data_IF_260522668220
#
_entry.id   IF_260522668220
#
_cell.length_a   1.000
_cell.length_b   1.000
_cell.length_c   1.000
_cell.angle_alpha   90.00
_cell.angle_beta   90.00
_cell.angle_gamma   90.00
#
_symmetry.space_group_name_H-M   'P 1'
#
loop_
_entity.id
_entity.type
_entity.pdbx_description
1 polymer ?
#
# COMPACT_ATOMS: atom_id res chain seq x y z
N UNK A 1 -23.13 20.22 11.06
CA UNK A 1 -21.84 19.15 10.80
C UNK A 1 -20.09 19.98 11.48
N UNK A 2 -20.05 19.96 12.37
CA UNK A 2 -18.79 20.78 12.59
C UNK A 2 -17.19 20.19 12.67
N UNK A 3 -17.34 19.31 12.27
CA UNK A 3 -15.57 18.61 12.33
C UNK A 3 -15.47 17.56 10.79
N UNK A 4 -16.02 18.74 9.98
CA UNK A 4 -15.87 18.02 8.12
C UNK A 4 -14.67 18.43 8.26
N UNK A 5 -13.65 18.57 8.28
CA UNK A 5 -12.43 19.19 8.45
C UNK A 5 -11.30 17.91 8.66
N UNK A 6 -11.97 17.41 9.46
CA UNK A 6 -11.41 16.03 10.20
C UNK A 6 -11.23 14.71 9.33
N UNK A 7 -12.22 14.75 8.43
CA UNK A 7 -12.15 13.67 7.45
C UNK A 7 -11.69 13.80 6.01
N UNK A 8 -10.90 13.06 5.70
CA UNK A 8 -10.23 13.18 4.50
C UNK A 8 -11.50 12.68 3.18
N UNK A 9 -11.69 12.96 2.47
CA UNK A 9 -12.53 13.18 1.21
C UNK A 9 -11.72 12.64 -0.08
N UNK A 10 -10.62 12.98 -0.18
CA UNK A 10 -10.01 13.31 -1.78
C UNK A 10 -8.44 12.94 -1.16
N UNK A 11 -7.88 12.34 -2.11
CA UNK A 11 -6.18 11.37 -1.78
C UNK A 11 -5.63 13.24 -1.66
N UNK A 12 -6.16 14.39 -2.18
CA UNK A 12 -5.19 15.55 -2.08
C UNK A 12 -5.57 16.17 -0.50
N UNK A 13 -6.06 15.57 0.07
CA UNK A 13 -6.49 16.30 1.68
C UNK A 13 -5.97 15.42 2.17
N UNK A 14 -4.85 14.61 2.29
CA UNK A 14 -4.17 14.19 3.16
C UNK A 14 -3.25 14.64 3.40
N UNK A 15 -2.17 15.30 4.37
CA UNK A 15 -0.95 15.78 4.55
C UNK A 15 -0.38 14.57 4.92
N UNK A 16 -0.45 13.22 5.08
CA UNK A 16 0.33 12.08 5.30
C UNK A 16 0.80 12.73 7.09
N UNK A 17 1.65 11.12 7.30
CA UNK A 17 2.44 11.25 8.64
C UNK A 17 3.89 11.87 8.42
N UNK A 18 3.75 13.54 9.13
CA UNK A 18 5.36 14.00 9.28
C UNK A 18 6.44 12.91 9.24
N UNK A 19 7.32 12.94 8.64
CA UNK A 19 8.83 12.12 8.42
C UNK A 19 9.61 12.33 9.66
N UNK A 20 9.24 13.55 10.75
CA UNK A 20 9.59 13.33 11.69
C UNK A 20 9.11 12.58 13.04
N UNK A 21 7.61 11.76 12.66
CA UNK A 21 7.27 11.24 13.63
C UNK A 21 7.50 9.90 13.29
N UNK A 22 7.38 9.40 12.23
CA UNK A 22 7.03 7.81 11.23
C UNK A 22 7.53 7.97 9.75
N UNK A 23 9.07 7.27 9.61
CA UNK A 23 9.05 6.54 8.47
C UNK A 23 9.34 5.60 8.09
N UNK A 24 9.08 4.58 6.76
CA UNK A 24 9.19 3.55 6.89
C UNK A 24 10.88 3.18 6.39
N UNK A 25 11.35 1.94 7.21
CA UNK A 25 12.56 1.28 5.91
C UNK A 25 12.67 0.02 6.04
N UNK A 26 12.84 -0.43 4.92
CA UNK A 26 12.49 -1.51 4.32
C UNK A 26 13.58 -2.85 4.65
N UNK A 27 14.50 -1.93 5.09
CA UNK A 27 15.83 -2.97 6.26
C UNK A 27 15.99 -4.21 5.08
N UNK A 28 16.05 -4.37 4.21
CA UNK A 28 16.63 -5.15 2.67
C UNK A 28 17.97 -5.94 3.77
N UNK A 29 18.16 -7.06 3.36
CA UNK A 29 19.31 -7.77 3.51
C UNK A 29 20.69 -7.18 3.01
N UNK A 30 21.61 -6.33 3.50
CA UNK A 30 22.59 -6.53 2.46
C UNK A 30 23.32 -7.13 1.60
N UNK A 31 23.50 -8.46 2.10
CA UNK A 31 23.47 -9.72 1.75
C UNK A 31 22.86 -9.99 0.36
N UNK A 32 21.85 -9.94 0.35
CA UNK A 32 20.54 -10.15 -0.38
C UNK A 32 21.19 -9.52 -2.10
N UNK A 33 21.23 -10.39 -3.25
CA UNK A 33 20.87 -9.86 -4.88
C UNK A 33 20.21 -9.81 -5.45
N UNK A 34 19.88 -8.26 -5.69
CA UNK A 34 18.67 -7.68 -6.23
C UNK A 34 18.35 -8.42 -7.30
N UNK A 35 16.70 -8.62 -7.48
CA UNK A 35 16.06 -8.86 -8.54
C UNK A 35 15.36 -8.53 -9.51
N UNK A 36 15.59 -8.73 -10.93
CA UNK A 36 14.72 -8.12 -11.46
C UNK A 36 13.88 -8.84 -12.67
N UNK A 37 12.61 -8.88 -12.35
CA UNK A 37 11.72 -9.80 -12.61
C UNK A 37 11.47 -9.92 -14.18
N UNK A 38 11.75 -11.15 -14.83
CA UNK A 38 10.67 -11.39 -16.15
C UNK A 38 9.61 -10.04 -16.19
N UNK A 39 9.34 -9.08 -17.09
CA UNK A 39 8.15 -8.30 -17.85
C UNK A 39 7.46 -9.20 -18.09
N UNK A 40 5.94 -8.97 -17.51
CA UNK A 40 4.47 -9.99 -17.95
C UNK A 40 4.25 -9.47 -18.89
N UNK A 41 3.45 -10.14 -19.68
CA UNK A 41 2.90 -9.88 -20.85
C UNK A 41 1.29 -9.35 -20.35
N UNK A 42 0.50 -8.25 -20.86
CA UNK A 42 -1.01 -8.47 -19.87
C UNK A 42 -1.58 -8.41 -21.37
N UNK A 43 -2.82 -8.31 -21.60
CA UNK A 43 -3.58 -7.81 -22.62
C UNK A 43 -4.04 -6.66 -22.40
N UNK A 44 -4.58 -5.88 -23.96
CA UNK A 44 -4.82 -4.44 -24.33
C UNK A 44 -5.47 -3.94 -22.83
N UNK A 45 -6.73 -4.59 -22.10
CA UNK A 45 -7.15 -4.11 -21.31
C UNK A 45 -6.80 -4.08 -19.67
N UNK A 46 -6.23 -5.00 -19.32
CA UNK A 46 -5.21 -5.11 -18.43
C UNK A 46 -4.13 -3.96 -18.38
N UNK A 47 -3.21 -3.71 -19.69
CA UNK A 47 -2.44 -2.79 -19.67
C UNK A 47 -2.95 -1.48 -19.43
N UNK A 48 -4.15 -0.96 -19.77
CA UNK A 48 -5.15 0.20 -19.77
C UNK A 48 -5.77 0.52 -18.25
N UNK A 49 -5.95 -0.79 -17.73
CA UNK A 49 -5.88 -0.53 -15.97
C UNK A 49 -4.19 0.21 -14.91
N UNK A 50 -3.51 -0.68 -15.40
CA UNK A 50 -2.64 -0.47 -15.16
C UNK A 50 -2.22 1.29 -15.20
N UNK A 51 -1.80 1.25 -16.52
CA UNK A 51 -1.70 2.63 -16.97
C UNK A 51 -2.40 3.84 -16.21
N UNK A 52 -4.12 3.76 -16.53
CA UNK A 52 -4.70 4.74 -15.22
C UNK A 52 -4.48 4.73 -13.83
N UNK A 53 -4.10 3.71 -13.30
CA UNK A 53 -3.64 3.41 -12.05
C UNK A 53 -2.42 3.84 -11.45
N UNK A 54 -1.31 3.85 -12.54
CA UNK A 54 -0.03 4.80 -12.27
C UNK A 54 -0.45 5.94 -12.85
N UNK A 55 -0.67 6.56 -13.57
CA UNK A 55 -1.29 7.85 -13.79
C UNK A 55 -1.99 8.41 -12.27
N UNK A 56 -2.92 7.65 -11.61
CA UNK A 56 -3.43 8.31 -10.51
C UNK A 56 -2.61 8.92 -9.21
N UNK A 57 -1.56 7.02 -8.99
CA UNK A 57 -0.98 7.30 -8.19
C UNK A 57 0.36 8.43 -8.14
N UNK A 58 0.86 8.52 -9.46
CA UNK A 58 1.98 9.91 -9.99
C UNK A 58 0.93 11.42 -9.70
N UNK A 59 -0.36 11.18 -9.84
CA UNK A 59 -0.94 12.72 -9.72
C UNK A 59 -1.52 13.03 -8.53
N UNK A 60 -1.08 11.96 -7.08
CA UNK A 60 -1.49 12.30 -5.97
C UNK A 60 0.04 11.65 -5.43
N UNK A 61 1.41 11.80 -5.97
CA UNK A 61 2.62 12.17 -5.20
C UNK A 61 2.93 10.91 -4.72
N UNK A 62 1.91 9.53 -4.62
CA UNK A 62 2.40 8.30 -3.99
C UNK A 62 3.60 7.65 -4.62
N UNK A 63 4.09 7.72 -5.63
CA UNK A 63 5.18 7.27 -6.29
C UNK A 63 5.69 8.46 -7.67
N UNK A 64 7.06 7.78 -7.53
CA UNK A 64 7.82 8.63 -8.63
C UNK A 64 8.47 7.82 -9.72
N UNK A 65 8.59 8.12 -10.80
CA UNK A 65 9.42 7.37 -11.76
C UNK A 65 11.10 6.99 -10.78
N UNK A 66 11.63 6.10 -11.23
CA UNK A 66 13.12 5.78 -10.63
C UNK A 66 13.92 5.22 -12.34
N UNK A 67 15.14 5.66 -12.50
CA UNK A 67 15.75 5.21 -13.19
C UNK A 67 16.74 3.78 -12.89
N UNK A 68 16.72 3.29 -13.43
CA UNK A 68 17.64 2.07 -13.40
C UNK A 68 17.32 1.25 -11.44
N UNK A 69 16.37 1.05 -11.37
CA UNK A 69 15.79 0.59 -9.99
C UNK A 69 16.93 -1.06 -10.57
N UNK A 70 17.23 -1.61 -8.88
CA UNK A 70 17.82 -2.43 -8.81
C UNK A 70 17.15 -3.67 -8.47
N UNK A 71 15.93 -3.41 -7.95
CA UNK A 71 14.55 -4.51 -7.72
C UNK A 71 13.86 -3.58 -8.93
N UNK A 72 13.34 -5.36 -9.18
CA UNK A 72 11.94 -5.04 -10.41
C UNK A 72 11.47 -5.71 -9.96
N UNK A 73 9.67 -5.56 -9.90
CA UNK A 73 8.59 -6.28 -9.33
C UNK A 73 7.31 -6.28 -10.59
N UNK A 74 6.60 -7.20 -10.93
CA UNK A 74 5.64 -6.85 -11.68
C UNK A 74 4.33 -6.40 -11.25
N UNK A 75 3.28 -5.92 -11.88
CA UNK A 75 2.09 -5.92 -11.23
C UNK A 75 1.34 -6.83 -11.06
N UNK A 76 0.44 -6.71 -10.52
CA UNK A 76 -0.27 -7.87 -10.21
C UNK A 76 -2.06 -7.58 -10.53
N UNK A 77 -3.02 -8.03 -11.74
CA UNK A 77 -4.26 -7.33 -11.30
C UNK A 77 -5.19 -8.46 -10.94
N UNK A 78 -6.19 -7.69 -9.99
CA UNK A 78 -7.32 -8.70 -9.29
C UNK A 78 -8.26 -8.19 -9.57
N UNK A 79 -9.49 -9.18 -10.16
CA UNK A 79 -10.86 -8.33 -10.51
C UNK A 79 -11.48 -7.82 -9.42
N UNK A 80 -12.10 -6.66 -9.23
CA UNK A 80 -13.41 -6.77 -7.67
C UNK A 80 -14.28 -7.67 -8.12
N UNK A 81 -14.81 -7.49 -7.30
CA UNK A 81 -15.94 -9.08 -6.94
C UNK A 81 -17.61 -8.07 -7.42
N UNK A 82 -17.55 -6.78 -7.32
CA UNK A 82 -18.53 -6.47 -7.28
C UNK A 82 -18.59 -5.16 -8.55
N UNK A 83 -17.64 -5.22 -9.28
CA UNK A 83 -17.96 -4.18 -10.74
C UNK A 83 -16.32 -4.76 -11.63
N UNK A 84 -17.07 -4.47 -12.46
CA UNK A 84 -15.64 -5.48 -13.84
C UNK A 84 -14.53 -4.23 -13.98
N UNK A 85 -14.11 -3.83 -12.94
CA UNK A 85 -12.80 -2.70 -12.57
C UNK A 85 -11.60 -3.98 -12.05
N UNK A 86 -10.53 -3.05 -12.07
CA UNK A 86 -9.35 -3.70 -11.57
C UNK A 86 -8.30 -3.67 -10.63
N UNK A 87 -8.16 -4.01 -10.03
CA UNK A 87 -7.31 -3.79 -8.70
C UNK A 87 -5.78 -4.26 -8.94
N UNK A 88 -4.99 -3.04 -8.96
CA UNK A 88 -3.75 -3.18 -9.15
C UNK A 88 -2.97 -3.13 -7.87
N UNK A 89 -1.66 -4.84 -7.99
CA UNK A 89 -1.05 -4.96 -7.03
C UNK A 89 0.66 -4.99 -6.87
N UNK A 90 1.44 -5.41 -6.43
CA UNK A 90 2.55 -5.28 -6.75
C UNK A 90 3.45 -6.68 -6.78
N UNK A 91 4.26 -7.56 -6.80
CA UNK A 91 4.47 -8.72 -6.64
C UNK A 91 5.71 -8.65 -5.72
N UNK A 92 5.37 -8.06 -4.29
CA UNK A 92 7.34 -8.28 -3.71
C UNK A 92 7.15 -9.50 -3.76
N UNK A 93 7.43 -10.25 -3.51
CA UNK A 93 7.56 -11.76 -3.23
C UNK A 93 8.99 -11.99 -3.26
N UNK A 94 9.53 -11.39 -4.01
CA UNK A 94 11.82 -11.23 -4.23
C UNK A 94 11.90 -10.52 -3.03
N UNK A 95 11.29 -9.62 -2.90
CA UNK A 95 11.83 -8.10 -1.86
C UNK A 95 11.61 -8.86 -0.59
N UNK A 96 10.13 -9.36 -0.47
CA UNK A 96 9.43 -9.21 0.83
C UNK A 96 10.56 -10.77 1.39
N UNK A 97 11.39 -11.95 0.65
CA UNK A 97 12.51 -13.02 1.01
C UNK A 97 13.83 -12.18 1.60
N UNK A 98 13.74 -11.17 1.59
CA UNK A 98 15.00 -10.38 2.18
C UNK A 98 15.24 -9.27 2.69
N UNK A 99 13.70 -9.21 3.59
CA UNK A 99 12.74 -8.58 4.42
C UNK A 99 12.93 -9.03 5.84
N UNK A 100 13.17 -8.74 6.99
CA UNK A 100 12.67 -9.27 8.82
C UNK A 100 11.29 -9.01 8.30
N UNK A 101 10.66 -10.58 8.38
CA UNK A 101 9.23 -10.43 8.92
C UNK A 101 8.89 -9.14 10.25
N UNK A 102 7.83 -9.15 10.17
CA UNK A 102 6.82 -7.86 10.78
C UNK A 102 7.23 -9.33 12.45
N UNK A 103 7.59 -8.86 13.29
CA UNK A 103 7.18 -9.39 14.54
C UNK A 103 5.97 -9.26 15.24
N UNK A 104 4.75 -8.27 14.64
CA UNK A 104 3.66 -8.09 15.00
C UNK A 104 2.89 -8.90 14.31
N UNK A 105 2.52 -10.01 14.30
CA UNK A 105 1.17 -10.56 14.52
C UNK A 105 -0.32 -9.71 14.18
N UNK A 106 -0.90 -10.22 13.15
CA UNK A 106 -2.66 -9.30 13.15
C UNK A 106 -3.26 -9.76 14.67
N UNK A 107 -3.96 -9.19 14.92
CA UNK A 107 -4.47 -9.46 16.54
C UNK A 107 -5.49 -10.52 15.50
N UNK A 108 -6.24 -11.61 16.16
CA UNK A 108 -6.84 -12.34 16.39
C UNK A 108 -8.03 -12.02 16.35
N UNK A 109 -9.59 -11.94 15.48
CA UNK A 109 -10.67 -11.56 15.35
C UNK A 109 -11.55 -11.77 16.91
N UNK A 110 -11.17 -13.17 16.77
CA UNK A 110 -11.95 -13.61 18.24
C UNK A 110 -11.56 -12.90 19.45
N UNK A 111 -10.14 -12.28 19.80
CA UNK A 111 -9.97 -11.47 20.55
C UNK A 111 -10.60 -10.11 20.36
N UNK A 112 -10.24 -9.46 19.41
CA UNK A 112 -11.13 -8.30 18.61
C UNK A 112 -12.53 -8.00 19.19
N UNK A 113 -13.39 -9.24 18.97
CA UNK A 113 -14.54 -9.78 19.00
C UNK A 113 -14.97 -9.56 20.47
N UNK A 114 -14.24 -10.11 21.46
CA UNK A 114 -14.28 -10.66 23.11
C UNK A 114 -13.87 -9.04 23.61
N UNK A 115 -12.87 -8.42 23.13
CA UNK A 115 -12.74 -6.40 23.61
C UNK A 115 -13.93 -5.98 23.52
N UNK A 116 -14.94 -6.26 22.60
CA UNK A 116 -15.88 -5.49 22.16
C UNK A 116 -17.12 -5.78 22.58
N UNK A 117 -17.11 -6.91 23.92
CA UNK A 117 -18.17 -7.51 24.56
C UNK A 117 -19.21 -6.87 25.77
N UNK A 118 -20.12 -6.52 25.85
CA UNK A 118 -20.79 -5.25 26.57
C UNK A 118 -20.55 -3.78 26.39
N UNK A 119 -20.62 -3.74 24.96
CA UNK A 119 -20.21 -2.61 24.19
C UNK A 119 -22.27 -2.35 23.75
N UNK A 120 -22.49 -1.46 24.20
CA UNK A 120 -24.03 -1.06 23.31
C UNK A 120 -24.04 -0.31 21.99
N UNK A 121 -22.52 0.26 22.04
CA UNK A 121 -22.32 0.92 20.37
C UNK A 121 -21.26 0.46 20.42
N UNK A 122 -21.02 0.21 18.76
CA UNK A 122 -19.58 -0.33 18.17
C UNK A 122 -19.34 1.26 17.14
N UNK A 123 -18.09 1.81 17.09
CA UNK A 123 -17.84 2.35 15.77
C UNK A 123 -16.45 2.21 15.19
N UNK A 124 -16.65 1.93 14.06
CA UNK A 124 -15.68 0.86 13.44
C UNK A 124 -15.26 2.31 12.52
N UNK A 125 -13.45 2.31 12.69
CA UNK A 125 -12.58 3.52 11.90
C UNK A 125 -11.78 2.86 10.64
N UNK A 126 -11.88 3.09 9.91
CA UNK A 126 -10.68 2.60 8.73
C UNK A 126 -9.37 3.83 8.05
N UNK A 127 -8.27 3.29 7.90
CA UNK A 127 -7.62 4.80 7.84
C UNK A 127 -7.80 4.97 6.43
N UNK A 128 -8.14 5.99 5.47
CA UNK A 128 -7.99 5.90 4.07
C UNK A 128 -6.89 5.69 3.93
N UNK A 129 -6.67 5.05 3.05
CA UNK A 129 -5.07 4.67 2.54
C UNK A 129 -3.97 4.81 3.14
N UNK A 130 -4.36 3.83 4.14
CA UNK A 130 -3.18 4.16 5.59
C UNK A 130 -2.04 4.16 5.20
N UNK A 131 -1.57 3.06 4.57
CA UNK A 131 -0.15 2.93 4.74
C UNK A 131 0.17 4.19 3.52
N UNK A 132 -0.39 4.73 2.47
CA UNK A 132 0.14 5.29 1.83
C UNK A 132 0.62 7.21 2.22
N UNK A 133 0.04 7.36 3.87
CA UNK A 133 0.15 7.91 4.45
C UNK A 133 1.71 8.38 5.48
N UNK A 134 2.36 6.83 5.35
CA UNK A 134 3.46 7.01 5.65
C UNK A 134 4.22 7.02 4.64
N UNK A 135 5.53 8.15 4.62
CA UNK A 135 6.43 7.82 3.43
C UNK A 135 7.57 6.97 4.06
N UNK A 136 7.49 6.44 2.80
CA UNK A 136 8.99 5.55 2.47
C UNK A 136 10.45 6.28 2.82
N UNK A 137 11.48 5.49 3.36
CA UNK A 137 12.95 6.52 3.73
C UNK A 137 13.10 6.66 2.21
N UNK A 138 14.10 7.79 2.02
CA UNK A 138 14.45 8.37 0.91
C UNK A 138 15.69 6.87 0.28
N UNK A 139 16.20 6.77 0.70
CA UNK A 139 17.40 5.56 0.08
C UNK A 139 16.75 4.28 -0.08
N UNK A 140 15.41 3.90 -0.09
CA UNK A 140 14.42 2.69 -0.47
C UNK A 140 13.87 3.01 -1.73
#
# INVERSE_FOLDING_TARGET
MANRDVFVWKPKDMPGVPKEFIEHALKVDPKAKPKKQRLRRFSPDKREAIKKELAKLLAAGFIKEVYHPDWLANPVLVQKKNNNEWRMCVDYTDLNKHCPKDPFGLSRIDQVIDSTAGCVLLSFLDCYSGYHQIALKEED
#
